data_IF_775342348095
#
_entry.id   IF_775342348095
#
_cell.length_a   1.000
_cell.length_b   1.000
_cell.length_c   1.000
_cell.angle_alpha   90.00
_cell.angle_beta   90.00
_cell.angle_gamma   90.00
#
_symmetry.space_group_name_H-M   'P 1'
#
loop_
_entity.id
_entity.type
_entity.pdbx_description
1 polymer ?
#
# COMPACT_ATOMS: atom_id res chain seq x y z
N UNK A 1 4.38 -76.77 -33.87
CA UNK A 1 4.31 -75.82 -32.56
C UNK A 1 5.90 -74.96 -32.15
N UNK A 2 5.74 -73.64 -31.97
CA UNK A 2 5.35 -72.81 -30.63
C UNK A 2 6.91 -72.63 -30.54
N UNK A 3 6.72 -71.29 -30.34
CA UNK A 3 7.42 -70.07 -29.28
C UNK A 3 9.12 -69.67 -29.72
N UNK A 4 8.59 -68.28 -30.28
CA UNK A 4 9.07 -66.76 -29.40
C UNK A 4 10.58 -67.17 -29.37
N UNK A 5 11.09 -66.08 -30.04
CA UNK A 5 11.30 -64.12 -29.84
C UNK A 5 12.06 -63.84 -28.60
N UNK A 6 12.95 -63.40 -28.96
CA UNK A 6 13.38 -62.14 -28.23
C UNK A 6 14.95 -61.39 -28.52
N UNK A 7 14.73 -61.24 -29.74
CA UNK A 7 15.23 -59.29 -30.82
C UNK A 7 16.53 -59.09 -29.81
N UNK A 8 17.68 -58.69 -29.83
CA UNK A 8 18.73 -57.71 -29.87
C UNK A 8 18.72 -56.70 -28.78
N UNK A 9 19.84 -56.23 -28.10
CA UNK A 9 20.56 -55.16 -28.75
C UNK A 9 21.42 -54.73 -27.33
N UNK A 10 23.26 -55.09 -28.37
CA UNK A 10 24.27 -54.11 -28.85
C UNK A 10 24.55 -52.95 -27.73
N UNK A 11 25.81 -53.10 -27.53
CA UNK A 11 26.52 -52.50 -27.40
C UNK A 11 27.16 -51.31 -26.20
N UNK A 12 28.08 -51.84 -25.34
CA UNK A 12 28.57 -50.60 -24.86
C UNK A 12 29.21 -49.97 -25.22
N UNK A 13 29.61 -48.69 -25.21
CA UNK A 13 30.65 -47.66 -25.71
C UNK A 13 30.75 -46.92 -24.79
N UNK A 14 32.11 -46.58 -24.26
CA UNK A 14 32.69 -45.72 -23.21
C UNK A 14 33.02 -44.51 -23.75
N UNK A 15 32.72 -43.53 -23.12
CA UNK A 15 33.53 -42.31 -22.48
C UNK A 15 33.80 -41.14 -23.89
N UNK A 16 33.01 -40.14 -23.94
CA UNK A 16 33.35 -38.50 -24.34
C UNK A 16 33.28 -37.75 -23.25
N UNK A 17 34.00 -37.16 -22.71
CA UNK A 17 33.92 -35.81 -22.05
C UNK A 17 34.62 -35.12 -22.57
N UNK A 18 33.29 -34.05 -22.63
CA UNK A 18 33.38 -32.50 -22.88
C UNK A 18 32.89 -31.74 -22.12
N UNK A 19 33.46 -30.96 -21.36
CA UNK A 19 32.85 -30.08 -20.25
C UNK A 19 32.70 -28.65 -21.20
N UNK A 20 31.35 -28.29 -20.96
CA UNK A 20 31.39 -27.11 -21.51
C UNK A 20 30.89 -25.75 -20.31
N UNK A 21 31.63 -25.39 -19.79
CA UNK A 21 31.80 -24.41 -18.72
C UNK A 21 30.76 -23.09 -19.57
N UNK A 22 29.42 -23.20 -19.42
CA UNK A 22 28.84 -22.22 -19.95
C UNK A 22 28.83 -21.35 -18.71
N UNK A 23 29.48 -19.90 -18.88
CA UNK A 23 29.71 -18.87 -18.13
C UNK A 23 28.25 -17.72 -18.00
N UNK A 24 27.62 -18.58 -16.79
CA UNK A 24 26.11 -17.99 -16.74
C UNK A 24 26.20 -16.39 -16.62
N UNK A 25 25.77 -15.64 -17.36
CA UNK A 25 25.47 -14.14 -17.68
C UNK A 25 24.47 -13.82 -16.21
N UNK A 26 25.33 -13.77 -14.58
CA UNK A 26 24.70 -13.48 -14.02
C UNK A 26 23.71 -11.96 -14.09
N UNK A 27 22.94 -12.12 -14.57
CA UNK A 27 21.96 -10.40 -14.66
C UNK A 27 21.55 -10.04 -13.45
N UNK A 28 21.83 -9.21 -13.04
CA UNK A 28 22.02 -8.24 -11.66
C UNK A 28 20.67 -7.78 -12.04
N UNK A 29 19.66 -8.10 -11.47
CA UNK A 29 18.44 -7.52 -11.30
C UNK A 29 18.68 -6.40 -10.02
N UNK A 30 18.26 -4.93 -10.44
CA UNK A 30 18.35 -4.45 -9.68
C UNK A 30 17.07 -3.87 -9.27
N UNK A 31 17.16 -4.27 -7.81
CA UNK A 31 15.50 -4.28 -7.20
C UNK A 31 15.40 -2.79 -6.87
N UNK A 32 15.02 -1.95 -7.80
CA UNK A 32 14.79 -0.24 -7.68
C UNK A 32 13.58 -0.59 -6.23
N UNK A 33 13.47 -0.24 -5.17
CA UNK A 33 12.78 0.44 -4.19
C UNK A 33 12.36 1.90 -4.88
N UNK A 34 11.45 1.59 -5.19
CA UNK A 34 10.01 2.43 -5.45
C UNK A 34 10.35 3.90 -4.69
N UNK A 35 10.68 5.13 -4.99
CA UNK A 35 10.88 6.22 -4.69
C UNK A 35 9.46 6.81 -3.64
N UNK A 36 9.82 6.59 -2.34
CA UNK A 36 8.40 7.27 -1.64
C UNK A 36 8.04 8.56 -2.61
N UNK A 37 6.51 8.37 -2.13
CA UNK A 37 5.47 9.54 -2.65
C UNK A 37 4.94 10.18 -1.35
N UNK A 38 4.40 11.87 -1.56
CA UNK A 38 4.11 11.93 -0.08
C UNK A 38 2.02 11.72 -0.96
N UNK A 39 1.75 11.14 0.21
CA UNK A 39 0.28 11.39 0.07
C UNK A 39 -0.95 11.83 1.29
N UNK A 40 -2.15 11.97 1.36
CA UNK A 40 -2.57 12.28 2.45
C UNK A 40 -2.92 11.04 3.16
N UNK A 41 -3.03 11.00 4.16
CA UNK A 41 -3.65 9.51 4.96
C UNK A 41 -4.16 9.89 6.28
N UNK A 42 -5.50 8.79 6.62
CA UNK A 42 -6.16 8.62 7.60
C UNK A 42 -6.02 7.34 8.55
N UNK A 43 -5.37 7.41 9.81
CA UNK A 43 -5.71 5.82 10.63
C UNK A 43 -6.63 6.23 11.69
N UNK A 44 -7.37 4.93 11.79
CA UNK A 44 -8.27 5.20 12.67
C UNK A 44 -8.22 4.01 14.15
N UNK A 45 -8.11 4.02 15.25
CA UNK A 45 -8.04 3.02 16.28
C UNK A 45 -9.53 2.96 16.73
N UNK A 46 -10.33 1.93 17.11
CA UNK A 46 -11.27 2.04 17.19
C UNK A 46 -12.64 2.79 16.81
N UNK A 47 -12.63 2.74 16.15
CA UNK A 47 -13.19 4.07 15.24
C UNK A 47 -13.16 5.76 15.51
N UNK A 48 -11.81 6.06 16.06
CA UNK A 48 -11.32 7.58 16.35
C UNK A 48 -9.76 7.66 15.62
N UNK A 49 -10.03 8.74 15.02
CA UNK A 49 -8.68 9.15 14.06
C UNK A 49 -7.49 9.67 15.39
N UNK A 50 -6.64 8.51 15.40
CA UNK A 50 -5.72 8.47 15.48
C UNK A 50 -4.20 9.48 15.21
N UNK A 51 -4.68 9.60 13.79
CA UNK A 51 -3.67 10.15 13.18
C UNK A 51 -4.62 11.00 11.40
N UNK A 52 -3.73 11.78 11.41
CA UNK A 52 -4.79 12.42 10.01
C UNK A 52 -3.63 13.61 9.11
N UNK A 53 -3.01 13.33 8.32
CA UNK A 53 -1.97 14.27 7.39
C UNK A 53 -1.40 13.58 6.53
N UNK A 54 -0.44 14.03 6.17
CA UNK A 54 0.62 14.07 4.96
C UNK A 54 1.64 12.71 5.59
N UNK A 55 1.77 11.72 4.41
CA UNK A 55 2.25 10.56 4.87
C UNK A 55 3.81 10.03 3.42
N UNK A 56 4.73 9.82 3.60
CA UNK A 56 5.59 9.09 2.47
C UNK A 56 4.81 7.08 2.47
N UNK A 57 4.57 7.21 1.26
CA UNK A 57 3.96 6.19 0.58
C UNK A 57 4.90 5.24 0.06
N UNK A 58 5.65 4.32 0.44
CA UNK A 58 6.37 3.20 -0.25
C UNK A 58 6.10 2.20 -1.30
N UNK A 59 5.48 2.24 -2.46
CA UNK A 59 5.05 1.12 -2.59
C UNK A 59 5.59 -0.31 -2.79
N UNK A 60 5.43 -1.39 -2.46
CA UNK A 60 6.59 -2.99 -2.41
C UNK A 60 5.58 -3.76 -3.56
N UNK A 61 6.21 -4.59 -4.11
CA UNK A 61 5.83 -5.88 -4.78
C UNK A 61 4.45 -6.26 -4.43
N UNK A 62 3.89 -6.94 -5.61
CA UNK A 62 2.33 -7.32 -5.16
C UNK A 62 0.91 -6.28 -4.58
N UNK A 63 1.57 -5.22 -5.11
CA UNK A 63 0.09 -4.17 -4.53
C UNK A 63 0.50 -3.68 -2.92
N UNK A 64 1.32 -4.15 -2.17
CA UNK A 64 1.64 -4.08 -0.99
C UNK A 64 2.29 -2.41 -1.07
N UNK A 65 2.17 -1.86 0.56
CA UNK A 65 2.82 -0.61 0.73
C UNK A 65 3.17 -0.71 2.26
N UNK A 66 4.28 0.31 2.33
CA UNK A 66 4.15 0.72 3.55
C UNK A 66 3.53 2.32 3.75
N UNK A 67 3.35 2.93 5.30
CA UNK A 67 3.32 4.27 5.60
C UNK A 67 3.95 4.71 6.41
N UNK A 68 4.40 6.22 6.35
CA UNK A 68 5.35 6.57 7.04
C UNK A 68 5.05 8.25 7.57
N UNK A 69 5.13 9.18 8.53
CA UNK A 69 5.16 10.26 8.59
C UNK A 69 5.74 10.86 8.24
N UNK A 70 5.01 12.15 7.31
CA UNK A 70 5.94 12.72 6.06
C UNK A 70 7.45 13.33 6.63
N UNK A 71 7.19 13.57 7.42
CA UNK A 71 8.87 14.02 8.24
C UNK A 71 9.91 12.73 8.08
N UNK A 72 9.64 11.68 8.33
CA UNK A 72 10.09 10.35 8.11
C UNK A 72 10.80 10.23 9.91
N UNK A 73 10.80 10.80 10.81
CA UNK A 73 11.09 10.85 11.73
C UNK A 73 9.99 10.94 13.28
N UNK A 74 8.38 11.14 12.70
CA UNK A 74 7.58 10.65 13.67
C UNK A 74 6.79 9.38 13.66
N UNK A 75 5.96 9.21 14.49
CA UNK A 75 5.68 8.47 14.79
C UNK A 75 4.42 8.78 13.74
N UNK A 76 3.41 7.37 12.98
CA UNK A 76 2.23 7.41 12.40
C UNK A 76 0.80 7.00 12.59
N UNK A 77 1.12 6.58 14.02
CA UNK A 77 0.37 5.65 14.71
C UNK A 77 0.90 5.63 16.06
N UNK A 78 0.35 6.02 16.94
CA UNK A 78 0.85 5.93 18.81
C UNK A 78 2.52 5.49 18.58
N UNK A 79 3.37 4.68 18.85
CA UNK A 79 4.95 4.19 18.69
C UNK A 79 5.29 4.21 17.27
N UNK A 80 4.78 3.51 16.48
CA UNK A 80 4.50 3.00 14.76
C UNK A 80 4.68 3.80 14.22
N UNK A 81 6.60 3.83 13.89
CA UNK A 81 7.32 4.82 12.76
C UNK A 81 6.66 3.95 10.95
N UNK A 82 6.27 3.11 11.05
CA UNK A 82 5.77 2.73 9.86
C UNK A 82 4.71 1.92 10.44
N UNK A 83 3.88 1.89 8.99
CA UNK A 83 2.50 0.65 9.07
C UNK A 83 2.81 0.25 7.92
N UNK A 84 3.27 -1.17 7.35
CA UNK A 84 3.27 -2.13 6.56
C UNK A 84 1.49 -2.64 6.15
N UNK A 85 1.11 -2.43 4.64
CA UNK A 85 0.11 -3.00 4.23
C UNK A 85 0.52 -4.14 3.53
N UNK A 86 0.32 -5.69 3.59
CA UNK A 86 0.49 -6.60 2.74
C UNK A 86 -0.65 -7.41 1.98
N UNK A 87 -0.28 -6.93 0.52
CA UNK A 87 -1.15 -8.22 0.25
C UNK A 87 -0.48 -9.61 0.21
N UNK A 88 -1.54 -10.65 0.96
CA UNK A 88 -0.97 -12.13 0.90
C UNK A 88 -1.86 -12.72 0.28
N UNK A 89 -2.75 -12.49 -0.30
CA UNK A 89 -3.59 -13.55 -1.37
C UNK A 89 -4.66 -12.24 -2.02
N UNK A 90 -5.57 -12.35 -3.01
CA UNK A 90 -6.48 -11.59 -4.17
C UNK A 90 -7.52 -10.86 -3.10
N UNK A 91 -7.66 -11.24 -2.03
CA UNK A 91 -8.78 -10.37 -1.41
C UNK A 91 -8.35 -10.20 0.49
N UNK A 92 -7.06 -11.13 0.80
CA UNK A 92 -6.42 -10.63 2.22
C UNK A 92 -5.27 -10.11 2.57
N UNK A 93 -5.25 -8.75 3.01
CA UNK A 93 -4.58 -7.87 3.68
C UNK A 93 -4.19 -8.20 4.61
N UNK A 94 -2.81 -7.85 5.11
CA UNK A 94 -2.32 -8.22 6.70
C UNK A 94 -1.63 -6.68 6.99
N UNK A 95 -2.31 -6.37 8.04
CA UNK A 95 -1.63 -4.66 8.48
C UNK A 95 -0.47 -5.41 9.69
N UNK A 96 0.74 -4.67 9.40
CA UNK A 96 1.67 -4.69 10.51
C UNK A 96 2.25 -3.39 10.63
N UNK A 97 2.80 -3.50 11.98
CA UNK A 97 3.17 -1.53 12.50
C UNK A 97 4.69 -2.05 13.20
N UNK A 98 5.67 -1.15 13.09
CA UNK A 98 7.13 -1.27 13.20
C UNK A 98 7.14 -0.07 14.34
N UNK A 99 7.84 0.02 15.37
CA UNK A 99 8.21 0.82 16.19
C UNK A 99 9.41 1.17 15.63
N UNK A 100 10.22 3.04 16.50
CA UNK A 100 11.66 2.84 16.19
C UNK A 100 12.47 1.60 17.00
N UNK A 101 12.17 0.88 17.74
CA UNK A 101 13.13 -0.06 18.15
C UNK A 101 12.85 -1.37 17.93
N UNK A 102 11.91 -1.70 16.31
CA UNK A 102 12.01 -2.52 15.51
C UNK A 102 11.21 -3.63 16.40
N UNK A 103 10.45 -3.31 17.50
CA UNK A 103 9.33 -4.23 17.95
C UNK A 103 8.05 -4.31 16.53
N UNK A 104 7.82 -5.49 16.39
CA UNK A 104 7.01 -5.38 15.26
C UNK A 104 5.82 -6.29 15.72
N UNK A 105 4.50 -5.37 15.52
CA UNK A 105 2.99 -6.05 15.91
C UNK A 105 1.98 -6.26 14.86
N UNK A 106 1.69 -7.25 14.87
CA UNK A 106 0.20 -7.57 13.54
C UNK A 106 -1.45 -7.22 14.33
N UNK A 107 -1.64 -6.37 13.57
CA UNK A 107 -3.09 -5.78 13.54
C UNK A 107 -4.10 -7.09 13.29
N UNK A 108 -3.90 -7.04 12.05
CA UNK A 108 -4.86 -8.16 11.31
C UNK A 108 -5.27 -8.13 10.15
N UNK A 109 -6.21 -8.82 9.40
CA UNK A 109 -6.85 -8.77 8.37
C UNK A 109 -8.20 -7.67 8.22
N UNK A 110 -7.26 -6.88 6.63
CA UNK A 110 -8.02 -5.61 6.64
C UNK A 110 -8.45 -6.50 4.84
N UNK A 111 -9.83 -5.43 4.30
CA UNK A 111 -10.54 -5.58 3.00
C UNK A 111 -10.44 -4.04 2.84
N UNK A 112 -9.86 -4.31 1.24
CA UNK A 112 -10.39 -2.83 0.34
C UNK A 112 -11.36 -2.21 0.56
N UNK A 113 -11.97 -0.93 0.98
CA UNK A 113 -13.50 -0.55 0.37
C UNK A 113 -13.51 -0.45 -0.47
N UNK A 114 -15.20 -0.57 -0.51
CA UNK A 114 -15.51 -0.71 -2.34
C UNK A 114 -16.09 1.03 -2.46
N UNK A 115 -16.37 1.50 -1.27
CA UNK A 115 -16.72 2.59 -1.13
C UNK A 115 -15.81 3.75 -1.34
N UNK A 116 -14.53 3.62 -0.63
CA UNK A 116 -13.62 4.75 -1.20
C UNK A 116 -12.46 3.31 -1.15
N UNK A 117 -11.79 3.58 -2.98
CA UNK A 117 -10.84 2.70 -2.90
C UNK A 117 -9.52 3.03 -2.22
N UNK A 118 -9.07 4.51 -1.43
CA UNK A 118 -7.88 4.48 -0.96
C UNK A 118 -7.76 4.30 0.92
N UNK A 119 -8.98 3.60 1.23
CA UNK A 119 -8.93 2.78 2.47
C UNK A 119 -9.11 1.22 2.66
N UNK A 120 -8.36 1.01 3.77
CA UNK A 120 -8.40 -0.84 3.88
C UNK A 120 -9.33 -0.61 5.56
N UNK A 121 -10.38 -1.34 5.52
CA UNK A 121 -11.08 -1.31 6.93
C UNK A 121 -10.88 -2.82 7.32
N UNK A 122 -10.43 -2.81 8.74
CA UNK A 122 -10.35 -4.04 9.97
C UNK A 122 -11.44 -3.89 10.59
N UNK A 123 -11.60 -4.76 11.68
CA UNK A 123 -12.45 -4.87 12.45
C UNK A 123 -12.61 -3.86 13.59
N UNK A 124 -11.23 -3.19 13.81
CA UNK A 124 -11.12 -2.26 14.97
C UNK A 124 -10.38 -0.96 14.42
N UNK A 125 -9.91 -1.17 13.49
CA UNK A 125 -8.83 -0.30 12.67
C UNK A 125 -9.68 0.21 11.11
N UNK A 126 -9.11 1.32 11.06
CA UNK A 126 -9.06 1.67 9.49
C UNK A 126 -7.81 2.58 8.87
N UNK A 127 -7.52 2.11 7.52
CA UNK A 127 -6.45 3.40 7.17
C UNK A 127 -6.31 3.42 5.86
N UNK A 128 -6.11 4.68 5.64
CA UNK A 128 -6.70 5.37 4.44
C UNK A 128 -5.14 5.80 3.63
N UNK A 129 -4.89 5.97 2.50
CA UNK A 129 -3.70 6.47 1.90
C UNK A 129 -4.62 6.90 0.40
N UNK A 130 -4.75 8.31 0.09
CA UNK A 130 -5.13 9.26 -1.21
C UNK A 130 -4.08 9.71 -1.54
N UNK A 131 -3.73 9.72 -3.13
CA UNK A 131 -2.99 10.70 -3.71
C UNK A 131 -3.31 12.53 -3.55
N UNK A 132 -2.64 13.33 -2.94
CA UNK A 132 -2.56 14.59 -3.36
C UNK A 132 -3.08 15.30 -4.30
N UNK A 133 -3.76 16.29 -4.13
CA UNK A 133 -3.91 16.31 -5.65
C UNK A 133 -2.93 17.45 -6.15
N UNK A 134 -2.51 17.22 -7.41
CA UNK A 134 -1.33 17.92 -8.14
C UNK A 134 -1.17 18.95 -7.82
N UNK A 135 -0.01 19.67 -7.72
CA UNK A 135 0.10 21.10 -7.34
C UNK A 135 0.03 21.64 -8.41
N UNK A 136 -0.95 22.80 -8.09
CA UNK A 136 -1.22 23.66 -9.33
C UNK A 136 0.35 24.02 -9.61
N UNK A 137 0.30 24.17 -11.12
CA UNK A 137 1.83 25.17 -11.96
C UNK A 137 1.91 26.84 -10.94
N UNK A 138 2.69 27.46 -10.65
CA UNK A 138 2.96 28.95 -10.10
C UNK A 138 2.49 28.98 -11.55
N UNK A 139 1.45 29.56 -11.89
CA UNK A 139 0.63 30.28 -12.48
C UNK A 139 1.79 31.88 -13.09
N UNK A 140 1.70 31.47 -14.55
CA UNK A 140 3.01 32.88 -14.77
C UNK A 140 2.12 34.26 -14.64
N UNK A 141 2.17 35.27 -13.62
CA UNK A 141 1.27 36.22 -13.18
C UNK A 141 1.36 36.69 -14.34
N UNK A 142 1.17 36.90 -15.50
CA UNK A 142 0.45 37.95 -16.03
C UNK A 142 -0.86 38.53 -15.92
N UNK A 143 -0.89 39.84 -15.01
CA UNK A 143 -2.28 39.81 -14.04
C UNK A 143 -3.08 41.17 -15.29
N UNK A 144 -4.15 40.42 -15.37
CA UNK A 144 -5.29 41.35 -16.16
C UNK A 144 -5.91 42.64 -14.98
N UNK A 145 -5.58 43.59 -15.38
CA UNK A 145 -6.38 44.64 -14.59
C UNK A 145 -7.62 44.07 -14.20
N UNK A 146 -8.28 43.21 -13.21
CA UNK A 146 -10.00 43.15 -12.78
C UNK A 146 -10.00 44.69 -12.27
N UNK A 147 -11.43 45.59 -12.98
CA UNK A 147 -12.18 46.61 -12.15
C UNK A 147 -13.29 45.73 -11.76
N UNK A 148 -12.88 46.25 -10.26
CA UNK A 148 -14.30 45.52 -9.09
C UNK A 148 -15.61 46.04 -9.78
N UNK A 149 -16.57 44.06 -9.84
CA UNK A 149 -17.90 44.65 -10.02
C UNK A 149 -17.88 43.64 -9.00
N UNK A 150 -18.76 44.22 -7.49
CA UNK A 150 -19.65 43.84 -6.51
C UNK A 150 -20.85 42.96 -7.15
N UNK A 151 -20.98 42.05 -6.90
CA UNK A 151 -22.59 41.44 -6.71
C UNK A 151 -22.64 40.13 -5.73
N UNK A 152 -23.39 40.17 -4.79
CA UNK A 152 -24.36 39.91 -4.15
C UNK A 152 -23.98 38.24 -4.06
N UNK A 153 -23.70 37.28 -2.92
CA UNK A 153 -23.44 36.42 -2.21
C UNK A 153 -25.47 35.70 -2.25
N UNK A 154 -25.68 34.45 -2.85
CA UNK A 154 -26.94 33.68 -2.45
C UNK A 154 -26.32 32.86 -1.07
N UNK A 155 -27.13 33.23 0.04
CA UNK A 155 -27.27 32.53 1.06
C UNK A 155 -27.24 30.54 0.40
N UNK A 156 -26.30 29.97 0.75
CA UNK A 156 -27.22 28.33 1.19
C UNK A 156 -27.06 27.74 2.31
N UNK A 157 -28.10 27.10 2.35
CA UNK A 157 -28.65 26.48 3.55
C UNK A 157 -27.63 25.43 4.25
N UNK A 158 -28.01 25.22 5.69
CA UNK A 158 -26.90 24.79 6.52
C UNK A 158 -27.66 23.02 6.25
N UNK A 159 -26.06 22.33 6.34
CA UNK A 159 -26.30 21.25 6.65
C UNK A 159 -26.47 20.45 7.87
N UNK A 160 -27.55 19.42 7.77
CA UNK A 160 -28.39 18.83 8.79
C UNK A 160 -27.25 18.11 9.66
N UNK A 161 -27.43 18.50 10.94
CA UNK A 161 -26.36 17.54 11.88
C UNK A 161 -26.53 16.08 11.97
N UNK A 162 -25.85 15.58 11.92
CA UNK A 162 -25.93 13.70 12.30
C UNK A 162 -26.49 13.80 14.06
N UNK A 163 -27.93 13.57 14.38
CA UNK A 163 -28.21 12.87 15.54
C UNK A 163 -27.16 12.09 16.30
N UNK A 164 -26.80 12.05 17.31
CA UNK A 164 -25.67 11.37 18.18
C UNK A 164 -27.16 10.37 18.58
N UNK A 165 -26.56 9.06 18.48
CA UNK A 165 -27.35 8.28 19.03
C UNK A 165 -27.15 7.91 20.87
N UNK A 166 -27.91 7.79 21.50
CA UNK A 166 -27.41 7.53 23.07
C UNK A 166 -26.82 6.08 23.42
N UNK A 167 -25.84 6.57 24.34
CA UNK A 167 -25.13 5.71 25.13
C UNK A 167 -26.22 4.32 25.62
N UNK A 168 -26.11 2.97 25.31
CA UNK A 168 -26.82 2.37 26.38
C UNK A 168 -25.74 2.14 27.70
N UNK A 169 -26.46 1.63 29.46
CA UNK A 169 -26.02 1.45 30.04
C UNK A 169 -26.20 -0.63 30.52
N UNK A 170 -25.47 -1.03 31.07
CA UNK A 170 -25.44 -1.95 32.20
C UNK A 170 -25.82 -3.63 31.46
N UNK A 171 -25.51 -4.33 31.42
CA UNK A 171 -24.98 -5.35 32.21
C UNK A 171 -23.64 -5.68 32.25
#
# INVERSE_FOLDING_TARGET
MLKHALKTARHTARHATIAAIGIGAMAIACTGHAAEKLVECLITGSGTPTFQGNCLFASEAGGSFTLRHASGKKPVYHDAMDIRVVIVDTDIVEVFSQTKDGINSRWGSVKRSQQDKGCWVGRDFEICAWALPPKAKPANTTAPATKNHETEQPLLPSRPQRLGTPSSPIV
#
